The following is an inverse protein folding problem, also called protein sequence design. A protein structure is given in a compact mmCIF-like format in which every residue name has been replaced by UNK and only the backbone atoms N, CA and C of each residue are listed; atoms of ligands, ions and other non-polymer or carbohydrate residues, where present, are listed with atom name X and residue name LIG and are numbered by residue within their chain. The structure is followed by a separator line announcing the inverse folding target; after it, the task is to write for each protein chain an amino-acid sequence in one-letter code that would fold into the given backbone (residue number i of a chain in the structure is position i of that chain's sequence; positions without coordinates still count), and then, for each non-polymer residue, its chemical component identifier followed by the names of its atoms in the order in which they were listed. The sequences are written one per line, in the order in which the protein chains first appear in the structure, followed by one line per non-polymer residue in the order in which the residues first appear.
data_IF_065996265840
#
_entry.id   IF_065996265840
#
_cell.length_a   1.000
_cell.length_b   1.000
_cell.length_c   1.000
_cell.angle_alpha   90.00
_cell.angle_beta   90.00
_cell.angle_gamma   90.00
#
_symmetry.space_group_name_H-M   'P 1'
#
loop_
_entity.id
_entity.type
_entity.pdbx_description
1 polymer ?
#
# COMPACT_ATOMS: atom_id res chain seq x y z
N UNK A 1 3.72 2.53 16.14
CA UNK A 1 3.10 3.77 16.27
C UNK A 1 3.47 4.60 14.79
N UNK A 2 2.47 5.40 14.09
CA UNK A 2 3.05 6.21 13.30
C UNK A 2 3.22 7.76 13.24
N UNK A 3 4.24 8.06 12.91
CA UNK A 3 3.89 9.78 13.02
C UNK A 3 3.22 10.92 13.10
N UNK A 4 1.99 10.38 12.22
CA UNK A 4 0.91 10.84 12.01
C UNK A 4 -0.09 9.92 11.65
N UNK A 5 -1.38 9.67 12.17
CA UNK A 5 -2.12 8.81 11.73
C UNK A 5 -3.02 8.58 10.37
N UNK A 6 -2.67 7.72 9.72
CA UNK A 6 -3.00 7.54 8.42
C UNK A 6 -4.81 7.94 8.55
N UNK A 7 -5.23 8.60 7.05
CA UNK A 7 -6.59 8.83 7.57
C UNK A 7 -6.63 8.49 5.82
N UNK A 8 -7.78 7.61 5.93
CA UNK A 8 -8.53 7.70 4.41
C UNK A 8 -9.88 7.94 4.37
N UNK A 9 -11.04 7.59 3.37
CA UNK A 9 -12.22 8.05 3.36
C UNK A 9 -12.71 7.26 4.14
N UNK A 10 -12.14 5.53 4.80
CA UNK A 10 -13.36 4.60 5.51
C UNK A 10 -12.38 4.51 6.85
N UNK A 11 -11.27 5.68 7.32
CA UNK A 11 -11.35 5.93 8.59
C UNK A 11 -10.05 6.22 8.90
N UNK A 12 -9.32 6.15 10.22
CA UNK A 12 -7.60 6.41 10.56
C UNK A 12 -7.17 5.36 11.25
N UNK A 13 -5.70 5.27 11.02
CA UNK A 13 -5.12 4.70 11.70
C UNK A 13 -3.71 4.46 12.43
N UNK A 14 -3.59 5.16 13.66
CA UNK A 14 -2.63 5.61 14.28
C UNK A 14 -1.44 4.36 14.62
N UNK A 15 -1.91 3.24 14.24
CA UNK A 15 -0.63 2.38 14.48
C UNK A 15 -0.34 1.24 13.35
N UNK A 16 0.32 1.15 12.82
CA UNK A 16 0.74 -0.22 11.63
C UNK A 16 1.02 -1.13 12.50
N UNK A 17 0.19 -2.55 12.44
CA UNK A 17 0.20 -3.87 13.07
C UNK A 17 0.83 -4.91 11.99
N UNK A 18 1.53 -4.35 11.49
CA UNK A 18 1.89 -5.83 10.16
C UNK A 18 2.56 -6.82 10.69
N UNK A 19 3.17 -7.75 9.85
CA UNK A 19 3.41 -8.91 9.80
C UNK A 19 4.50 -9.11 9.12
N UNK A 20 6.01 -9.34 9.25
CA UNK A 20 6.98 -10.00 8.87
C UNK A 20 7.14 -11.49 8.37
N UNK A 21 6.92 -11.57 7.10
CA UNK A 21 7.58 -13.28 7.01
C UNK A 21 8.51 -12.95 6.50
N UNK A 22 9.44 -13.99 6.99
CA UNK A 22 10.78 -14.87 6.22
C UNK A 22 10.56 -15.95 6.29
N UNK A 23 11.12 -16.52 4.60
CA UNK A 23 11.22 -17.43 4.38
C UNK A 23 12.70 -18.00 3.69
N UNK A 24 12.97 -19.28 4.61
CA UNK A 24 14.24 -19.75 4.09
C UNK A 24 13.98 -20.74 2.76
N UNK A 25 14.73 -20.79 1.87
CA UNK A 25 15.39 -22.10 1.09
C UNK A 25 16.55 -22.34 1.45
N UNK A 26 16.34 -23.91 0.67
CA UNK A 26 18.23 -24.72 1.02
C UNK A 26 19.32 -23.84 0.42
N UNK A 27 20.19 -23.75 1.32
CA UNK A 27 21.19 -23.03 1.36
C UNK A 27 21.07 -21.49 1.55
N UNK A 28 20.36 -21.20 2.53
CA UNK A 28 20.45 -20.21 3.17
C UNK A 28 20.01 -19.10 2.16
N UNK A 29 19.72 -18.75 1.55
CA UNK A 29 18.56 -17.90 1.06
C UNK A 29 17.56 -17.75 1.27
N UNK A 30 17.62 -16.41 1.87
CA UNK A 30 15.97 -15.69 3.00
C UNK A 30 15.03 -14.40 1.88
N UNK A 31 14.55 -14.92 2.09
CA UNK A 31 13.33 -14.08 1.48
C UNK A 31 12.17 -13.45 2.03
N UNK A 32 11.85 -12.14 2.05
CA UNK A 32 11.14 -11.35 3.52
C UNK A 32 9.36 -11.20 2.35
N UNK A 33 8.87 -10.89 3.01
CA UNK A 33 7.34 -10.83 2.97
C UNK A 33 6.92 -9.59 4.14
N UNK A 34 5.72 -8.55 3.30
CA UNK A 34 4.98 -7.70 4.75
C UNK A 34 3.53 -8.17 4.36
N UNK A 35 2.86 -8.53 5.43
CA UNK A 35 1.49 -8.26 5.51
C UNK A 35 1.39 -6.78 6.68
N UNK A 36 0.15 -5.81 5.75
CA UNK A 36 -0.03 -5.04 6.21
C UNK A 36 -1.82 -4.62 5.96
N UNK A 37 -1.99 -5.68 7.27
CA UNK A 37 -3.57 -5.37 7.51
C UNK A 37 -4.08 -4.20 7.92
N UNK A 38 -4.66 -3.50 7.03
CA UNK A 38 -5.78 -2.28 7.50
C UNK A 38 -6.81 -2.21 7.54
N UNK A 39 -7.23 -2.46 8.93
CA UNK A 39 -8.69 -2.69 9.88
C UNK A 39 -9.55 -1.77 8.76
N UNK A 40 -9.72 -0.19 9.03
CA UNK A 40 -11.08 0.35 8.60
C UNK A 40 -11.05 0.14 7.16
N UNK A 41 -9.90 -0.77 6.32
CA UNK A 41 -10.52 -0.31 4.88
C UNK A 41 -11.03 -2.28 4.36
N UNK A 42 -10.18 -3.35 4.85
CA UNK A 42 -10.59 -4.21 4.51
C UNK A 42 -10.83 -5.34 5.90
N UNK A 43 -11.12 -4.80 6.69
CA UNK A 43 -11.35 -5.72 7.75
C UNK A 43 -10.34 -6.39 8.62
N UNK A 44 -8.86 -6.63 7.78
CA UNK A 44 -8.09 -7.48 8.08
C UNK A 44 -7.41 -7.09 9.38
N UNK A 45 -7.18 -7.88 10.57
CA UNK A 45 -5.99 -8.10 11.41
C UNK A 45 -4.73 -8.28 11.59
N UNK A 46 -3.74 -7.99 12.24
CA UNK A 46 -2.69 -8.77 12.31
C UNK A 46 -3.15 -9.81 12.94
N UNK A 47 -3.76 -10.38 13.62
CA UNK A 47 -4.05 -11.94 14.56
C UNK A 47 -4.28 -12.39 13.38
N UNK A 48 -5.16 -12.12 12.36
CA UNK A 48 -5.60 -13.19 11.13
C UNK A 48 -4.54 -13.50 10.70
N UNK A 49 -3.46 -12.54 10.20
CA UNK A 49 -2.83 -12.70 9.11
C UNK A 49 -0.99 -13.39 9.68
N UNK A 50 -1.66 -13.49 10.98
CA UNK A 50 -0.57 -14.36 11.99
C UNK A 50 -0.92 -15.63 11.66
N UNK A 51 -1.89 -16.12 12.04
CA UNK A 51 -3.00 -17.24 11.92
C UNK A 51 -2.87 -17.88 11.02
N UNK A 52 -3.41 -17.03 9.59
CA UNK A 52 -2.87 -17.77 8.25
C UNK A 52 -1.52 -18.50 7.86
N UNK A 53 -0.48 -17.10 8.45
CA UNK A 53 0.83 -17.46 7.88
C UNK A 53 1.12 -18.25 8.75
N UNK A 54 0.96 -18.37 9.80
CA UNK A 54 1.38 -20.09 10.50
C UNK A 54 0.90 -20.87 10.09
N UNK A 55 -0.22 -21.39 9.83
CA UNK A 55 -0.90 -22.55 9.36
C UNK A 55 -0.14 -23.25 8.05
N UNK A 56 0.71 -21.82 7.67
CA UNK A 56 1.31 -22.53 6.08
C UNK A 56 2.46 -23.24 6.83
N UNK A 57 3.14 -23.42 8.06
CA UNK A 57 4.04 -23.76 8.03
C UNK A 57 3.67 -25.46 7.94
N UNK A 58 3.43 -25.70 8.43
CA UNK A 58 2.77 -27.30 8.43
C UNK A 58 2.94 -27.91 7.34
N UNK A 59 2.88 -27.38 6.24
CA UNK A 59 2.62 -28.30 4.61
C UNK A 59 3.45 -27.95 4.01
N UNK A 60 4.19 -26.46 4.12
CA UNK A 60 5.10 -25.40 3.61
C UNK A 60 6.86 -26.28 3.65
N UNK A 61 7.15 -26.49 4.57
CA UNK A 61 8.49 -26.97 4.60
C UNK A 61 8.27 -28.38 4.07
N UNK A 62 10.12 -28.49 3.46
CA UNK A 62 10.14 -29.35 2.42
C UNK A 62 9.59 -29.38 1.11
N UNK A 63 8.95 -28.56 1.02
CA UNK A 63 7.92 -28.51 -0.73
C UNK A 63 9.28 -27.40 -2.10
N UNK A 64 9.65 -27.81 -2.91
CA UNK A 64 10.52 -26.92 -3.96
C UNK A 64 9.38 -25.76 -4.36
N UNK A 65 10.54 -24.68 -4.09
CA UNK A 65 10.17 -23.65 -4.43
C UNK A 65 10.07 -22.81 -5.75
N UNK A 66 10.18 -24.15 -6.73
CA UNK A 66 10.53 -23.59 -7.86
C UNK A 66 9.03 -23.04 -8.79
N UNK A 67 8.22 -23.61 -8.62
CA UNK A 67 6.99 -23.67 -9.11
C UNK A 67 6.35 -22.98 -7.77
N UNK A 68 6.04 -21.30 -7.48
CA UNK A 68 5.89 -20.21 -6.54
C UNK A 68 4.24 -20.08 -6.54
N UNK A 69 3.80 -20.11 -8.11
CA UNK A 69 2.71 -19.80 -8.37
C UNK A 69 1.82 -21.09 -7.64
N UNK A 70 2.46 -22.18 -7.60
CA UNK A 70 1.69 -23.53 -7.25
C UNK A 70 1.36 -23.10 -5.84
N UNK A 71 2.56 -22.63 -5.07
CA UNK A 71 2.92 -23.14 -3.84
C UNK A 71 1.51 -21.54 -3.34
N UNK A 72 1.70 -20.74 -4.01
CA UNK A 72 0.90 -19.68 -3.62
C UNK A 72 -0.43 -19.84 -3.82
N UNK A 73 -1.02 -20.56 -5.06
CA UNK A 73 -2.34 -21.29 -4.93
C UNK A 73 -2.74 -21.75 -3.69
N UNK A 74 -1.52 -22.78 -3.76
CA UNK A 74 -1.99 -23.70 -2.93
C UNK A 74 -2.38 -23.04 -1.24
N UNK A 75 -1.60 -22.38 -1.14
CA UNK A 75 -1.96 -21.20 0.16
C UNK A 75 -2.94 -20.12 0.36
N UNK A 76 -3.18 -19.89 -1.13
CA UNK A 76 -4.58 -19.22 -0.65
C UNK A 76 -6.20 -20.04 -0.87
N UNK A 77 -5.62 -21.84 -1.36
CA UNK A 77 -6.98 -22.47 -1.19
C UNK A 77 -6.76 -23.33 0.31
N UNK A 78 -6.11 -22.94 1.02
CA UNK A 78 -5.74 -23.51 2.89
C UNK A 78 -6.11 -22.50 3.84
N UNK A 79 -6.74 -20.89 3.30
CA UNK A 79 -6.83 -20.12 4.17
C UNK A 79 -6.69 -19.00 3.67
N UNK A 80 -5.44 -18.63 2.92
CA UNK A 80 -4.65 -17.41 2.41
C UNK A 80 -5.50 -16.61 1.93
N UNK A 81 -6.94 -17.12 1.25
CA UNK A 81 -8.50 -16.15 0.04
C UNK A 81 -8.78 -15.23 1.66
N UNK A 82 -9.20 -15.56 2.98
CA UNK A 82 -9.47 -15.34 4.05
C UNK A 82 -8.68 -13.67 4.23
N UNK A 83 -7.14 -13.92 3.89
CA UNK A 83 -6.43 -12.37 4.62
C UNK A 83 -5.63 -12.02 3.43
N UNK A 84 -6.11 -11.27 2.67
CA UNK A 84 -5.34 -11.04 1.24
C UNK A 84 -3.97 -10.07 1.33
N UNK A 85 -3.97 -9.45 2.59
CA UNK A 85 -2.46 -9.15 2.77
C UNK A 85 -1.56 -10.10 3.88
N UNK A 86 -1.78 -11.42 4.00
CA UNK A 86 -0.99 -12.47 4.38
C UNK A 86 -1.07 -13.52 3.14
N UNK A 87 -1.80 -13.33 2.37
CA UNK A 87 -0.79 -13.81 1.02
C UNK A 87 -0.42 -13.20 0.01
N UNK A 88 0.02 -11.91 0.48
CA UNK A 88 0.20 -10.59 -0.72
C UNK A 88 1.97 -10.95 0.26
N UNK A 89 2.03 -11.13 1.76
CA UNK A 89 3.42 -11.37 2.68
C UNK A 89 3.97 -12.97 2.21
N UNK A 90 3.07 -14.17 1.90
CA UNK A 90 3.63 -15.32 1.72
C UNK A 90 4.27 -15.14 0.17
N UNK A 91 3.39 -14.74 -0.91
CA UNK A 91 3.94 -14.69 -2.50
C UNK A 91 4.90 -13.94 -2.31
N UNK A 92 5.15 -12.38 -1.40
CA UNK A 92 6.26 -11.70 -1.47
C UNK A 92 7.70 -12.14 -0.64
N UNK A 93 7.56 -12.99 0.40
CA UNK A 93 8.48 -13.74 0.76
C UNK A 93 9.28 -14.70 0.33
N UNK A 94 8.51 -15.59 -0.59
CA UNK A 94 8.23 -16.45 -1.82
C UNK A 94 9.11 -16.50 -2.70
N UNK A 95 8.70 -15.72 -3.17
CA UNK A 95 9.45 -14.74 -4.76
C UNK A 95 10.77 -14.01 -4.47
N UNK A 96 10.88 -13.53 -3.49
CA UNK A 96 12.08 -12.60 -3.11
C UNK A 96 13.17 -13.57 -2.79
N UNK A 97 12.79 -14.72 -2.14
CA UNK A 97 13.56 -16.07 -2.12
C UNK A 97 14.36 -16.25 -3.44
N UNK A 98 13.06 -16.69 -3.71
CA UNK A 98 13.16 -17.69 -5.42
C UNK A 98 14.48 -16.46 -6.13
N UNK A 99 14.21 -15.30 -6.11
CA UNK A 99 15.16 -14.37 -6.82
C UNK A 99 16.46 -14.46 -6.51
N UNK A 100 16.43 -14.09 -5.19
CA UNK A 100 17.62 -14.03 -4.53
C UNK A 100 18.29 -15.24 -4.53
N UNK A 101 17.79 -16.35 -5.09
CA UNK A 101 19.24 -17.55 -5.25
C UNK A 101 19.14 -17.47 -6.71
N UNK A 102 18.72 -17.34 -7.51
CA UNK A 102 18.29 -17.22 -8.94
C UNK A 102 19.43 -15.76 -9.06
N UNK A 103 19.58 -14.66 -8.68
CA UNK A 103 20.34 -13.26 -8.65
C UNK A 103 19.89 -12.82 -9.70
N UNK A 104 18.34 -13.10 -9.73
CA UNK A 104 17.76 -12.11 -10.66
C UNK A 104 16.60 -10.86 -9.80
N UNK A 105 17.05 -9.21 -9.53
CA UNK A 105 16.57 -8.66 -9.23
C UNK A 105 14.78 -8.52 -9.30
N UNK A 106 14.11 -8.15 -8.26
CA UNK A 106 12.54 -8.48 -8.56
C UNK A 106 11.99 -7.70 -9.73
N UNK A 107 12.97 -6.27 -9.88
CA UNK A 107 12.09 -5.48 -10.78
C UNK A 107 12.22 -5.96 -12.15
N UNK A 108 13.38 -6.72 -12.55
CA UNK A 108 13.91 -7.18 -13.49
C UNK A 108 12.85 -9.17 -13.83
N UNK A 109 12.60 -9.32 -12.95
CA UNK A 109 11.49 -10.47 -13.25
C UNK A 109 10.41 -10.49 -13.29
N UNK A 110 9.97 -8.82 -13.03
CA UNK A 110 9.18 -8.37 -13.59
C UNK A 110 8.85 -7.45 -14.98
N UNK A 111 9.67 -7.81 -15.91
CA UNK A 111 10.09 -6.90 -17.00
C UNK A 111 10.16 -5.36 -16.91
N UNK A 112 11.22 -5.27 -16.09
CA UNK A 112 11.12 -3.64 -15.31
C UNK A 112 12.85 -3.37 -16.45
N UNK A 113 12.68 -2.34 -17.17
CA UNK A 113 13.48 -1.87 -17.98
C UNK A 113 14.66 -0.78 -16.85
N UNK A 114 14.56 -0.55 -16.24
CA UNK A 114 15.64 0.20 -15.00
C UNK A 114 15.12 -0.15 -13.75
N UNK A 115 16.11 0.71 -12.88
CA UNK A 115 16.12 0.70 -11.76
C UNK A 115 15.33 2.38 -11.11
N UNK A 116 14.95 3.33 -11.98
CA UNK A 116 15.03 4.44 -11.09
C UNK A 116 13.28 4.92 -11.72
N UNK A 117 12.92 5.61 -10.76
CA UNK A 117 11.33 5.66 -10.58
C UNK A 117 10.90 6.96 -10.19
N UNK A 118 9.63 7.72 -10.07
CA UNK A 118 9.28 8.27 -9.37
C UNK A 118 8.54 8.33 -8.97
N UNK A 119 8.20 8.76 -7.29
CA UNK A 119 7.51 8.67 -6.36
C UNK A 119 6.55 9.79 -6.28
N UNK A 120 5.20 9.39 -5.60
CA UNK A 120 4.75 10.29 -4.68
C UNK A 120 4.41 10.25 -2.90
N UNK A 121 3.98 11.06 -2.53
CA UNK A 121 3.81 11.40 -0.93
C UNK A 121 2.17 12.02 -1.00
N UNK A 122 1.96 11.34 0.38
CA UNK A 122 0.29 11.35 0.24
C UNK A 122 -0.23 12.17 1.07
N UNK A 123 -0.65 13.41 1.06
CA UNK A 123 -1.60 14.56 1.84
C UNK A 123 -2.91 13.87 2.72
N UNK A 124 -2.98 13.35 3.43
CA UNK A 124 -3.94 12.76 4.14
C UNK A 124 -5.66 13.67 4.00
N UNK A 125 -6.38 12.83 4.52
CA UNK A 125 -7.33 13.87 5.61
C UNK A 125 -7.75 14.43 6.45
N UNK A 126 -7.89 16.19 6.45
CA UNK A 126 -7.69 17.41 7.47
C UNK A 126 -8.24 18.14 6.71
N UNK A 127 -7.52 19.52 7.00
CA UNK A 127 -8.11 21.13 6.86
C UNK A 127 -7.46 21.29 5.75
N UNK A 128 -8.01 22.48 4.81
CA UNK A 128 -7.07 23.16 3.83
C UNK A 128 -5.39 23.57 4.11
N UNK A 129 -5.91 23.96 5.53
CA UNK A 129 -4.30 25.14 6.20
C UNK A 129 -3.28 23.69 6.58
N UNK A 130 -3.91 22.58 6.99
CA UNK A 130 -3.05 21.11 6.84
C UNK A 130 -2.27 20.65 5.64
N UNK A 131 -3.62 20.53 4.79
CA UNK A 131 -2.94 20.15 3.75
C UNK A 131 -2.30 21.11 2.58
N UNK A 132 -2.01 22.06 3.03
CA UNK A 132 -0.87 23.04 1.93
C UNK A 132 0.49 22.80 2.72
N UNK A 133 0.09 22.81 4.15
CA UNK A 133 1.65 22.59 5.25
C UNK A 133 2.09 21.44 4.75
N UNK A 134 1.37 20.20 4.35
CA UNK A 134 2.05 18.94 4.15
C UNK A 134 2.56 18.65 2.41
N UNK A 135 1.75 19.77 2.15
CA UNK A 135 1.98 19.55 0.46
C UNK A 135 3.88 20.45 0.65
N UNK A 136 3.76 21.96 1.09
CA UNK A 136 5.27 22.24 1.14
C UNK A 136 6.51 20.96 2.22
N UNK A 137 6.22 20.66 3.19
CA UNK A 137 6.97 19.68 3.73
C UNK A 137 7.25 18.49 2.59
N UNK A 138 6.28 18.28 1.45
CA UNK A 138 6.67 16.95 0.44
C UNK A 138 7.24 17.78 -0.55
N UNK A 139 6.88 19.35 -0.97
CA UNK A 139 7.89 19.80 -1.54
C UNK A 139 9.41 20.00 -0.88
N UNK A 140 9.66 20.25 0.31
CA UNK A 140 11.05 20.34 0.47
C UNK A 140 11.75 19.25 0.81
N UNK A 141 11.02 17.98 0.55
CA UNK A 141 11.86 16.83 0.63
C UNK A 141 12.58 16.33 -1.16
N UNK A 142 11.84 17.37 -1.91
CA UNK A 142 12.30 17.22 -3.33
C UNK A 142 11.26 16.27 -3.99
N UNK A 143 10.05 16.01 -3.54
CA UNK A 143 9.13 15.16 -4.21
C UNK A 143 7.96 15.87 -5.12
N UNK A 144 7.95 15.81 -6.19
CA UNK A 144 7.36 16.51 -6.86
C UNK A 144 5.91 16.26 -7.13
N UNK A 145 5.41 15.01 -7.33
CA UNK A 145 3.91 14.34 -7.03
C UNK A 145 3.28 14.32 -5.55
N UNK A 146 2.03 14.49 -5.53
CA UNK A 146 1.28 15.03 -4.53
C UNK A 146 -0.02 13.89 -4.93
N UNK A 147 0.13 13.00 -4.01
CA UNK A 147 -1.50 11.98 -3.67
C UNK A 147 -2.39 12.99 -2.74
N UNK A 148 -3.18 12.87 -3.03
CA UNK A 148 -4.21 13.72 -2.26
C UNK A 148 -5.38 12.56 -1.67
N UNK A 149 -5.48 11.92 -0.52
CA UNK A 149 -7.11 11.55 -0.12
C UNK A 149 -8.03 12.35 0.02
N UNK A 150 -9.10 12.00 -0.75
CA UNK A 150 -10.33 12.35 -1.27
C UNK A 150 -11.41 11.82 -0.60
N UNK A 151 -12.39 11.79 -0.57
CA UNK A 151 -13.97 11.48 -0.21
C UNK A 151 -14.45 10.80 1.29
N UNK A 152 -13.88 12.08 1.64
CA UNK A 152 -14.03 12.00 3.16
C UNK A 152 -15.48 12.74 3.52
N UNK A 153 -16.25 12.25 4.63
CA UNK A 153 -17.34 12.97 5.14
C UNK A 153 -18.16 14.42 5.13
N UNK A 154 -17.05 15.43 4.91
CA UNK A 154 -16.94 16.58 4.40
C UNK A 154 -17.73 16.98 3.36
N UNK A 155 -17.69 15.61 2.03
CA UNK A 155 -18.14 16.16 1.21
C UNK A 155 -16.99 16.79 -0.26
N UNK A 156 -17.21 16.83 -1.38
CA UNK A 156 -16.39 17.24 -2.21
C UNK A 156 -16.30 18.68 -2.57
N UNK A 157 -16.74 19.99 -2.13
CA UNK A 157 -16.31 21.08 -1.82
C UNK A 157 -15.30 21.36 -0.90
N UNK A 158 -15.46 20.56 0.32
CA UNK A 158 -14.42 20.39 1.26
C UNK A 158 -12.99 19.72 0.99
N UNK A 159 -13.11 18.90 -0.10
CA UNK A 159 -11.89 18.39 -0.56
C UNK A 159 -11.19 19.26 -1.76
N UNK A 160 -12.02 19.55 -2.54
CA UNK A 160 -12.14 21.28 -3.71
C UNK A 160 -11.17 22.17 -2.51
N UNK A 161 -11.28 22.65 -1.63
CA UNK A 161 -11.03 23.66 -0.64
C UNK A 161 -9.32 23.30 -0.68
N UNK A 162 -9.24 21.93 0.22
CA UNK A 162 -7.72 21.54 0.21
C UNK A 162 -7.10 21.21 -1.03
N UNK A 163 -7.81 20.94 -2.06
CA UNK A 163 -6.97 20.40 -3.14
C UNK A 163 -6.82 22.19 -3.98
N UNK A 164 -7.45 23.39 -3.68
CA UNK A 164 -7.10 24.12 -3.93
C UNK A 164 -5.72 25.12 -3.28
N UNK A 165 -5.90 24.87 -1.72
CA UNK A 165 -5.24 25.27 -0.74
C UNK A 165 -3.32 24.54 -0.89
N UNK A 166 -3.37 23.32 -1.53
CA UNK A 166 -2.75 22.49 -2.10
C UNK A 166 -1.66 23.16 -3.48
N UNK A 167 -2.62 23.83 -4.50
CA UNK A 167 -1.96 23.90 -5.57
C UNK A 167 -1.65 25.65 -4.90
N UNK A 168 -1.93 26.59 -3.98
CA UNK A 168 -1.61 27.39 -4.03
C UNK A 168 -0.48 27.64 -3.27
N UNK A 169 0.57 26.42 -3.13
CA UNK A 169 1.64 26.17 -2.54
C UNK A 169 2.54 25.16 -2.87
N UNK A 170 1.85 24.35 -3.97
CA UNK A 170 2.65 23.61 -4.91
C UNK A 170 2.12 23.77 -6.21
N UNK A 171 2.20 24.62 -7.25
CA UNK A 171 1.35 24.84 -8.29
C UNK A 171 1.94 24.00 -9.13
N UNK A 172 2.95 23.72 -9.28
CA UNK A 172 3.61 22.64 -10.85
C UNK A 172 3.81 21.11 -9.96
N UNK A 173 3.26 20.94 -9.15
CA UNK A 173 3.19 19.82 -8.70
C UNK A 173 1.76 19.02 -9.33
N UNK A 174 1.71 17.88 -9.59
CA UNK A 174 1.04 16.99 -10.52
C UNK A 174 0.27 16.39 -9.16
N UNK A 175 -1.33 16.43 -9.37
CA UNK A 175 -1.93 15.83 -8.37
C UNK A 175 -2.70 14.40 -8.50
N UNK A 176 -2.57 13.48 -7.94
CA UNK A 176 -2.81 12.19 -7.92
C UNK A 176 -4.13 12.29 -7.04
N UNK A 177 -5.28 12.14 -7.52
CA UNK A 177 -6.50 12.23 -6.28
C UNK A 177 -6.88 10.32 -6.05
N UNK A 178 -7.27 10.15 -4.61
CA UNK A 178 -7.31 8.68 -4.50
C UNK A 178 -8.45 8.73 -3.28
N UNK A 179 -9.42 8.30 -3.74
CA UNK A 179 -10.92 8.16 -3.32
C UNK A 179 -11.25 6.54 -2.02
N UNK A 180 -10.11 5.79 -2.29
CA UNK A 180 -10.19 4.98 -1.67
C UNK A 180 -12.11 4.26 -1.76
N UNK A 181 -11.91 4.29 -2.91
CA UNK A 181 -13.81 3.50 -3.15
C UNK A 181 -14.75 4.62 -2.13
N UNK A 182 -14.50 5.79 -1.96
CA UNK A 182 -15.66 6.44 -0.86
C UNK A 182 -16.21 7.55 -1.72
N UNK A 183 -15.61 8.22 -2.72
CA UNK A 183 -16.16 8.79 -3.89
C UNK A 183 -17.39 8.25 -4.76
N UNK A 184 -18.00 8.92 -4.98
CA UNK A 184 -19.33 8.94 -5.72
C UNK A 184 -19.09 9.18 -7.38
N UNK A 185 -19.50 8.58 -8.28
CA UNK A 185 -19.40 9.37 -9.63
C UNK A 185 -19.76 10.68 -9.66
N UNK A 186 -20.67 11.15 -8.78
CA UNK A 186 -21.30 12.45 -8.75
C UNK A 186 -20.31 13.25 -8.68
N UNK A 187 -19.77 13.03 -6.87
CA UNK A 187 -18.66 13.59 -6.49
C UNK A 187 -17.71 13.72 -7.11
N UNK A 188 -17.05 13.38 -7.32
CA UNK A 188 -15.51 12.56 -8.45
C UNK A 188 -15.83 13.96 -9.79
N UNK A 189 -16.87 13.61 -10.77
CA UNK A 189 -17.30 14.49 -11.15
C UNK A 189 -17.07 15.91 -11.25
N UNK A 190 -18.09 16.78 -9.85
CA UNK A 190 -17.88 17.67 -8.81
C UNK A 190 -16.47 18.02 -8.82
N UNK A 191 -15.53 17.69 -8.47
CA UNK A 191 -14.15 17.31 -8.31
C UNK A 191 -13.67 18.19 -9.33
N UNK A 192 -13.69 16.99 -10.11
CA UNK A 192 -12.76 17.64 -11.69
C UNK A 192 -13.14 19.12 -12.15
N UNK A 193 -15.00 19.15 -11.87
CA UNK A 193 -15.12 20.35 -12.77
C UNK A 193 -14.46 21.37 -12.09
N UNK A 194 -14.76 21.38 -10.51
CA UNK A 194 -14.13 22.57 -9.65
C UNK A 194 -13.00 22.67 -9.62
N UNK A 195 -11.95 21.96 -10.50
CA UNK A 195 -10.43 22.36 -10.66
C UNK A 195 -10.07 22.68 -11.95
N UNK A 196 -11.38 22.80 -12.90
CA UNK A 196 -10.99 24.02 -13.81
C UNK A 196 -11.19 25.29 -14.05
#
# INVERSE_FOLDING_TARGET
ALHTPFGISGGAQAMANNVLVTLELNGGFIGYGEAAPLPPYNGETQAQAMTVLAAAQAWLVGKPADDWRALATEFRTRGGAACGSAQCAFEMALLDAVNRRDGVPMWKYFGGAGTALETDMTVTTGSPEQAATDARAIRDRRIRMIKVKVGGPKGPGYDLARLVAIHGVAPDSPLILDGNAGVSRADATALVQGLR
#
